data_IF_889329265780
#
_entry.id   IF_889329265780
#
_cell.length_a   1.000
_cell.length_b   1.000
_cell.length_c   1.000
_cell.angle_alpha   90.00
_cell.angle_beta   90.00
_cell.angle_gamma   90.00
#
_symmetry.space_group_name_H-M   'P 1'
#
loop_
_entity.id
_entity.type
_entity.pdbx_description
1 polymer ?
#
# COMPACT_ATOMS: atom_id res chain seq x y z
N UNK A 1 -4.13 15.97 0.73
CA UNK A 1 -5.45 16.86 1.54
C UNK A 1 -5.17 18.30 0.60
N UNK A 2 -4.39 18.81 0.55
CA UNK A 2 -4.34 20.54 0.17
C UNK A 2 -5.04 21.06 -0.54
N UNK A 3 -5.48 20.38 -1.53
CA UNK A 3 -6.32 20.98 -2.73
C UNK A 3 -7.49 21.09 -2.40
N UNK A 4 -8.50 19.46 -2.23
CA UNK A 4 -9.46 19.22 -1.84
C UNK A 4 -10.10 19.41 -0.67
N UNK A 5 -9.37 19.15 0.22
CA UNK A 5 -9.35 19.40 1.93
C UNK A 5 -9.25 20.61 2.17
N UNK A 6 -8.62 21.48 1.77
CA UNK A 6 -8.14 23.15 1.38
C UNK A 6 -9.42 23.64 1.66
N UNK A 7 -9.83 23.62 0.45
CA UNK A 7 -10.38 24.11 -0.74
C UNK A 7 -11.63 24.19 0.22
N UNK A 8 -12.20 22.98 0.67
CA UNK A 8 -13.63 22.53 1.19
C UNK A 8 -13.32 23.41 2.92
N UNK A 9 -12.51 23.91 3.48
CA UNK A 9 -12.69 24.13 4.58
C UNK A 9 -12.27 25.76 4.39
N UNK A 10 -11.79 26.62 3.20
CA UNK A 10 -12.21 27.82 2.43
C UNK A 10 -13.54 27.95 2.67
N UNK A 11 -14.17 26.94 1.63
CA UNK A 11 -15.48 27.24 1.38
C UNK A 11 -16.49 27.04 2.47
N UNK A 12 -16.63 26.44 3.49
CA UNK A 12 -17.12 26.02 4.39
C UNK A 12 -17.04 27.51 5.48
N UNK A 13 -15.63 27.74 5.93
CA UNK A 13 -15.65 29.00 6.61
C UNK A 13 -16.15 29.81 6.00
N UNK A 14 -16.09 30.49 4.23
CA UNK A 14 -16.74 31.30 3.88
C UNK A 14 -18.24 31.39 3.70
N UNK A 15 -18.68 30.64 3.10
CA UNK A 15 -20.20 30.04 3.83
C UNK A 15 -20.39 30.45 5.06
N UNK A 16 -19.63 30.33 6.02
CA UNK A 16 -20.23 30.16 7.62
C UNK A 16 -20.18 31.67 7.80
N UNK A 17 -19.25 32.57 7.58
CA UNK A 17 -18.89 34.14 7.64
C UNK A 17 -19.92 34.83 7.24
N UNK A 18 -20.39 34.53 5.76
CA UNK A 18 -21.48 35.07 4.91
C UNK A 18 -22.54 34.81 5.32
N UNK A 19 -23.10 34.03 5.93
CA UNK A 19 -24.45 32.92 5.80
C UNK A 19 -24.45 32.72 7.34
N UNK A 20 -23.75 32.67 8.25
CA UNK A 20 -24.21 31.74 9.74
C UNK A 20 -24.33 30.60 9.49
N UNK A 21 -24.08 30.05 8.26
CA UNK A 21 -24.32 28.38 8.03
C UNK A 21 -23.62 27.87 7.51
N UNK A 22 -23.27 26.29 7.79
CA UNK A 22 -21.94 25.35 7.64
C UNK A 22 -22.36 24.70 6.94
N UNK A 23 -23.32 24.83 5.78
CA UNK A 23 -24.16 24.06 5.14
C UNK A 23 -23.19 22.95 4.49
N UNK A 24 -22.16 22.89 3.95
CA UNK A 24 -20.83 21.83 3.93
C UNK A 24 -20.57 20.80 4.71
N UNK A 25 -20.27 21.62 5.83
CA UNK A 25 -20.12 20.44 6.86
C UNK A 25 -20.96 19.74 7.27
N UNK A 26 -22.51 20.69 7.68
CA UNK A 26 -23.51 19.55 8.23
C UNK A 26 -24.03 18.74 6.83
N UNK A 27 -23.95 19.04 5.58
CA UNK A 27 -24.65 18.35 4.91
C UNK A 27 -23.67 16.46 4.97
N UNK A 28 -22.40 16.98 5.08
CA UNK A 28 -21.39 15.82 4.73
C UNK A 28 -21.38 14.90 6.34
N UNK A 29 -21.83 15.43 7.59
CA UNK A 29 -21.76 14.69 8.69
C UNK A 29 -22.72 14.12 8.60
N UNK A 30 -24.23 14.81 8.25
CA UNK A 30 -25.37 13.92 8.09
C UNK A 30 -25.38 12.51 7.11
N UNK A 31 -24.44 12.65 5.88
CA UNK A 31 -24.10 11.13 4.79
C UNK A 31 -22.76 11.46 4.17
N UNK A 32 -22.19 10.95 5.24
CA UNK A 32 -20.16 11.11 5.01
C UNK A 32 -20.20 10.59 3.33
N UNK A 33 -21.04 9.23 2.84
CA UNK A 33 -20.75 8.90 1.24
C UNK A 33 -20.68 9.76 0.25
N UNK A 34 -22.01 11.34 0.14
CA UNK A 34 -22.21 11.95 -0.63
C UNK A 34 -21.12 13.22 -0.73
N UNK A 35 -19.88 13.38 0.22
CA UNK A 35 -18.99 14.02 0.62
C UNK A 35 -17.90 14.68 -0.36
N UNK A 36 -17.71 14.07 -1.31
CA UNK A 36 -17.43 14.56 -2.65
C UNK A 36 -18.42 15.60 -3.44
N UNK A 37 -19.65 14.73 -3.85
CA UNK A 37 -20.85 15.57 -4.75
C UNK A 37 -21.15 16.86 -3.70
N UNK A 38 -21.06 16.77 -3.03
CA UNK A 38 -21.56 18.11 -2.07
C UNK A 38 -20.64 18.71 -2.31
N UNK A 39 -19.18 18.39 -2.46
CA UNK A 39 -18.25 19.72 -2.23
C UNK A 39 -18.02 20.00 -3.93
N UNK A 40 -17.98 18.92 -4.64
CA UNK A 40 -18.38 19.36 -6.21
C UNK A 40 -19.10 20.41 -6.50
N UNK A 41 -20.37 20.54 -5.98
CA UNK A 41 -21.50 21.38 -5.95
C UNK A 41 -21.06 22.76 -6.06
N UNK A 42 -19.93 22.86 -5.46
CA UNK A 42 -19.92 24.38 -4.74
C UNK A 42 -18.81 24.95 -6.20
N UNK A 43 -18.82 24.26 -6.75
CA UNK A 43 -17.67 24.54 -8.24
C UNK A 43 -18.73 24.76 -9.38
N UNK A 44 -18.01 25.74 -10.92
CA UNK A 44 -18.77 25.99 -11.59
C UNK A 44 -19.05 23.97 -12.65
N UNK A 45 -19.87 23.84 -13.23
CA UNK A 45 -19.49 22.44 -13.81
C UNK A 45 -19.61 21.19 -13.09
N UNK A 46 -20.38 21.00 -11.60
CA UNK A 46 -20.35 20.04 -10.93
C UNK A 46 -20.83 18.98 -11.10
N UNK A 47 -21.86 19.46 -12.22
CA UNK A 47 -22.44 18.21 -13.20
C UNK A 47 -21.61 17.03 -13.44
N UNK A 48 -20.32 17.78 -14.88
CA UNK A 48 -19.57 17.19 -15.14
C UNK A 48 -18.32 16.19 -13.97
N UNK A 49 -17.70 17.33 -12.98
CA UNK A 49 -17.00 16.71 -12.05
C UNK A 49 -17.75 15.54 -11.17
N UNK A 50 -18.85 15.43 -11.00
CA UNK A 50 -19.70 14.68 -10.22
C UNK A 50 -19.32 13.17 -11.41
N UNK A 51 -19.65 13.28 -12.71
CA UNK A 51 -19.41 12.47 -13.35
C UNK A 51 -18.19 11.43 -13.58
N UNK A 52 -17.49 12.47 -13.62
CA UNK A 52 -15.95 12.15 -13.99
C UNK A 52 -15.48 11.53 -12.11
N UNK A 53 -16.26 11.86 -11.15
CA UNK A 53 -15.85 11.18 -9.66
C UNK A 53 -16.07 10.04 -9.53
N UNK A 54 -17.89 9.77 -10.24
CA UNK A 54 -18.26 8.14 -10.33
C UNK A 54 -17.37 7.45 -11.10
N UNK A 55 -16.94 7.76 -12.45
CA UNK A 55 -15.63 7.00 -13.20
C UNK A 55 -14.40 6.87 -12.08
N UNK A 56 -14.21 7.54 -11.80
CA UNK A 56 -12.88 7.17 -10.92
C UNK A 56 -13.27 6.61 -9.69
N UNK A 57 -14.15 6.60 -9.32
CA UNK A 57 -14.55 5.68 -7.65
C UNK A 57 -14.63 4.42 -8.15
N UNK A 58 -15.41 4.07 -9.55
CA UNK A 58 -15.34 2.90 -9.87
C UNK A 58 -14.55 2.40 -10.41
N UNK A 59 -13.60 2.71 -11.56
CA UNK A 59 -12.48 2.23 -11.87
C UNK A 59 -11.16 2.24 -10.82
N UNK A 60 -10.81 3.14 -9.84
CA UNK A 60 -9.82 2.50 -8.49
C UNK A 60 -10.51 1.36 -8.22
N UNK A 61 -11.91 1.33 -7.73
CA UNK A 61 -12.83 0.47 -6.99
C UNK A 61 -12.48 -1.04 -7.71
N UNK A 62 -12.57 -1.30 -8.73
CA UNK A 62 -12.26 -2.49 -9.39
C UNK A 62 -11.42 -2.82 -9.85
N UNK A 63 -10.17 -1.90 -10.22
CA UNK A 63 -8.59 -2.13 -10.03
C UNK A 63 -7.97 -2.50 -8.30
N UNK A 64 -8.54 -1.74 -7.67
CA UNK A 64 -8.18 -2.48 -6.47
C UNK A 64 -8.58 -3.48 -6.30
N UNK A 65 -9.90 -4.10 -6.36
CA UNK A 65 -10.48 -5.44 -5.86
C UNK A 65 -9.38 -6.49 -6.94
N UNK A 66 -9.50 -5.54 -8.02
CA UNK A 66 -8.20 -7.00 -8.94
C UNK A 66 -6.94 -7.65 -8.46
N UNK A 67 -6.12 -6.30 -7.65
CA UNK A 67 -5.29 -6.90 -7.25
C UNK A 67 -5.39 -7.49 -6.01
N UNK A 68 -6.42 -6.82 -5.12
CA UNK A 68 -6.20 -7.31 -3.79
C UNK A 68 -6.78 -8.84 -4.09
N UNK A 69 -7.62 -9.30 -4.76
CA UNK A 69 -8.14 -10.83 -4.98
C UNK A 69 -7.02 -11.70 -5.38
N UNK A 70 -5.77 -11.23 -6.21
CA UNK A 70 -4.92 -11.64 -6.70
C UNK A 70 -3.39 -12.01 -5.62
N UNK A 71 -3.72 -11.38 -4.18
CA UNK A 71 -2.80 -11.11 -3.10
C UNK A 71 -3.88 -12.81 -2.52
N UNK A 72 -5.02 -12.74 -2.37
CA UNK A 72 -5.44 -13.67 -1.50
C UNK A 72 -5.14 -14.69 -2.21
N UNK A 73 -5.62 -15.18 -3.96
CA UNK A 73 -5.49 -16.12 -4.41
C UNK A 73 -4.43 -16.78 -4.50
N UNK A 74 -2.85 -16.15 -4.18
CA UNK A 74 -1.55 -16.44 -4.34
C UNK A 74 -1.32 -17.09 -2.68
N UNK A 75 -2.04 -15.97 -1.52
CA UNK A 75 -1.65 -16.99 0.05
C UNK A 75 -2.43 -18.03 -0.27
N UNK A 76 -3.25 -18.35 -0.66
CA UNK A 76 -4.33 -19.61 -0.27
C UNK A 76 -3.70 -20.68 -1.51
N UNK A 77 -3.55 -20.54 -2.70
CA UNK A 77 -2.59 -20.94 -3.54
C UNK A 77 -1.15 -21.63 -2.69
N UNK A 78 -0.64 -21.11 -1.55
CA UNK A 78 0.35 -21.85 -1.33
C UNK A 78 1.67 -21.24 -1.63
N UNK A 79 1.43 -19.95 -2.63
CA UNK A 79 2.28 -18.73 -2.90
C UNK A 79 2.73 -18.62 -4.28
N UNK A 80 1.82 -20.16 -4.77
CA UNK A 80 1.67 -19.88 -6.13
C UNK A 80 0.87 -18.94 -7.41
N UNK A 81 2.12 -18.38 -7.88
CA UNK A 81 1.30 -16.79 -8.88
C UNK A 81 0.29 -17.64 -10.09
N UNK A 82 0.25 -19.14 -10.44
CA UNK A 82 -0.20 -19.37 -11.00
C UNK A 82 -1.59 -20.23 -10.62
N UNK A 83 -2.61 -19.50 -10.34
CA UNK A 83 -3.59 -19.99 -9.57
C UNK A 83 -4.93 -20.01 -10.21
N UNK A 84 -5.56 -21.17 -10.22
CA UNK A 84 -6.83 -21.46 -11.22
C UNK A 84 -8.15 -20.18 -11.48
N UNK A 85 -8.22 -19.61 -12.74
CA UNK A 85 -8.83 -18.47 -12.41
C UNK A 85 -10.50 -18.80 -11.73
N UNK A 86 -10.88 -19.84 -11.63
CA UNK A 86 -11.91 -19.89 -11.26
C UNK A 86 -11.72 -19.36 -9.29
N UNK A 87 -10.89 -19.95 -9.11
CA UNK A 87 -10.46 -19.51 -7.52
C UNK A 87 -10.44 -18.01 -7.39
N UNK A 88 -9.94 -17.28 -8.51
CA UNK A 88 -9.95 -16.04 -8.18
C UNK A 88 -11.65 -15.53 -8.30
N UNK A 89 -12.18 -15.49 -9.16
CA UNK A 89 -13.43 -15.16 -9.39
C UNK A 89 -14.29 -15.10 -8.21
N UNK A 90 -13.97 -17.02 -7.48
CA UNK A 90 -14.64 -17.42 -6.34
C UNK A 90 -14.24 -15.79 -4.97
N UNK A 91 -13.37 -15.70 -4.92
CA UNK A 91 -12.46 -14.19 -4.12
C UNK A 91 -13.05 -13.07 -4.15
N UNK A 92 -13.00 -12.78 -5.59
CA UNK A 92 -13.38 -11.53 -5.66
C UNK A 92 -15.17 -11.67 -5.84
N UNK A 93 -15.85 -12.40 -6.26
CA UNK A 93 -17.47 -12.35 -5.46
C UNK A 93 -17.67 -12.85 -4.34
N UNK A 94 -16.57 -12.96 -3.46
CA UNK A 94 -16.93 -13.21 -2.49
C UNK A 94 -16.92 -11.86 -1.31
N UNK A 95 -15.91 -11.09 -1.58
CA UNK A 95 -14.96 -10.00 -1.47
C UNK A 95 -16.49 -8.64 -1.70
N UNK A 96 -17.08 -8.93 -2.82
CA UNK A 96 -18.22 -8.02 -2.75
C UNK A 96 -19.58 -8.16 -2.24
N UNK A 97 -19.94 -9.70 -2.40
CA UNK A 97 -21.15 -10.08 -1.59
C UNK A 97 -21.16 -10.03 -0.26
N UNK A 98 -19.73 -9.77 0.79
CA UNK A 98 -19.31 -9.53 2.04
C UNK A 98 -20.17 -7.80 2.05
N UNK A 99 -19.30 -6.91 1.17
CA UNK A 99 -19.47 -5.75 1.00
C UNK A 99 -20.95 -4.96 1.19
N UNK A 100 -21.95 -5.81 0.18
CA UNK A 100 -22.84 -5.54 -0.46
C UNK A 100 -23.92 -6.10 1.12
N UNK A 101 -23.22 -7.03 1.81
CA UNK A 101 -24.55 -7.63 2.95
C UNK A 101 -24.05 -6.34 4.03
N UNK A 102 -22.56 -6.50 4.28
CA UNK A 102 -22.79 -4.88 4.97
C UNK A 102 -22.98 -3.58 5.16
N UNK A 103 -22.98 -3.42 3.60
CA UNK A 103 -23.77 -1.89 3.02
C UNK A 103 -25.59 -2.20 3.47
N UNK A 104 -25.76 -3.16 3.21
CA UNK A 104 -27.74 -3.74 3.00
C UNK A 104 -27.40 -3.74 4.88
N UNK A 105 -27.18 -4.22 5.67
CA UNK A 105 -27.15 -4.48 7.08
C UNK A 105 -26.57 -3.46 7.98
N UNK A 106 -25.84 -2.46 7.20
CA UNK A 106 -25.53 -0.83 8.32
C UNK A 106 -24.70 -0.02 7.63
N UNK A 107 -25.13 -0.05 6.68
CA UNK A 107 -24.89 1.08 5.89
C UNK A 107 -22.72 1.28 5.96
N UNK A 108 -22.63 2.41 5.56
CA UNK A 108 -21.10 2.98 5.50
C UNK A 108 -20.51 2.82 7.14
N UNK A 109 -21.39 2.95 7.91
CA UNK A 109 -20.78 2.85 9.52
C UNK A 109 -20.23 1.73 9.66
N UNK A 110 -21.36 0.29 9.32
CA UNK A 110 -20.80 -0.87 9.64
C UNK A 110 -19.49 -1.56 8.84
N UNK A 111 -19.90 -0.91 7.58
CA UNK A 111 -18.27 -1.20 6.59
C UNK A 111 -17.21 -0.63 7.68
N UNK A 112 -17.08 1.05 7.62
CA UNK A 112 -16.18 0.98 8.54
C UNK A 112 -15.33 0.51 9.49
N UNK A 113 -16.50 -0.12 10.01
CA UNK A 113 -16.05 -1.24 11.19
C UNK A 113 -15.61 -2.26 11.42
N UNK A 114 -16.44 -2.64 10.32
CA UNK A 114 -15.70 -4.04 10.05
C UNK A 114 -14.50 -3.86 9.42
N UNK A 115 -14.12 -2.69 9.01
CA UNK A 115 -12.60 -2.69 8.05
C UNK A 115 -11.47 -2.20 9.72
N UNK A 116 -12.01 -1.23 10.59
CA UNK A 116 -11.51 -1.18 11.66
C UNK A 116 -10.87 -2.50 12.84
N UNK A 117 -12.11 -3.27 12.92
CA UNK A 117 -12.06 -4.67 13.79
C UNK A 117 -11.67 -5.65 13.16
N UNK A 118 -11.44 -5.92 11.51
CA UNK A 118 -10.37 -6.66 11.32
C UNK A 118 -9.06 -6.16 10.73
N UNK A 119 -8.58 -5.00 10.71
CA UNK A 119 -7.37 -4.29 10.63
C UNK A 119 -6.56 -4.53 11.62
N UNK A 120 -7.08 -4.15 13.19
CA UNK A 120 -6.56 -3.92 13.98
C UNK A 120 -5.71 -5.50 14.54
N UNK A 121 -6.11 -6.52 15.02
CA UNK A 121 -5.69 -7.68 14.89
C UNK A 121 -4.38 -7.91 13.29
N UNK A 122 -4.61 -7.47 12.31
CA UNK A 122 -3.82 -7.75 11.37
C UNK A 122 -2.73 -6.62 11.39
N UNK A 123 -3.16 -5.65 12.47
CA UNK A 123 -1.69 -5.01 12.31
C UNK A 123 -0.57 -5.07 13.57
N UNK A 124 -0.77 -5.93 14.47
CA UNK A 124 0.24 -7.08 14.79
C UNK A 124 1.08 -7.53 14.42
N UNK A 125 0.07 -8.48 13.69
CA UNK A 125 0.70 -9.12 12.10
C UNK A 125 1.98 -8.34 11.62
N UNK A 126 1.43 -7.19 10.86
CA UNK A 126 2.25 -6.45 10.09
C UNK A 126 3.47 -5.67 11.02
N UNK A 127 3.45 -5.27 12.66
CA UNK A 127 4.52 -5.05 13.26
C UNK A 127 5.31 -6.25 13.20
N UNK A 128 4.80 -7.62 13.30
CA UNK A 128 5.99 -8.44 13.65
C UNK A 128 6.57 -8.87 11.94
N UNK A 129 5.92 -8.11 11.01
CA UNK A 129 6.67 -8.56 9.48
C UNK A 129 7.40 -7.46 8.97
N UNK A 130 7.08 -6.04 9.74
CA UNK A 130 8.79 -5.15 10.43
C UNK A 130 9.68 -5.61 10.41
N UNK A 131 9.72 -6.37 11.93
CA UNK A 131 10.66 -6.59 12.82
C UNK A 131 11.09 -7.49 11.91
N UNK A 132 10.76 -8.78 11.51
CA UNK A 132 10.90 -9.53 10.30
C UNK A 132 12.00 -9.36 9.78
N UNK A 133 11.17 -8.32 8.40
CA UNK A 133 12.39 -7.64 7.54
C UNK A 133 13.14 -7.06 8.17
N UNK A 134 13.70 -6.49 8.62
CA UNK A 134 14.13 -5.49 9.44
C UNK A 134 15.15 -6.64 10.01
N UNK A 135 15.25 -7.22 10.93
CA UNK A 135 15.75 -8.43 10.93
C UNK A 135 16.58 -9.57 9.93
N UNK A 136 15.64 -9.53 8.79
CA UNK A 136 16.86 -10.49 7.38
C UNK A 136 17.21 -9.30 6.89
N UNK A 137 16.80 -8.36 6.50
CA UNK A 137 17.62 -7.16 5.83
C UNK A 137 19.08 -6.94 6.28
N UNK A 138 18.70 -6.80 8.10
CA UNK A 138 20.20 -6.66 9.09
C UNK A 138 21.26 -7.82 8.22
N UNK A 139 20.62 -9.33 8.63
CA UNK A 139 21.51 -10.58 8.34
C UNK A 139 21.86 -10.92 7.18
N UNK A 140 21.28 -10.38 6.15
CA UNK A 140 21.71 -10.17 4.48
C UNK A 140 23.12 -8.98 4.02
N UNK A 141 22.92 -8.06 4.99
CA UNK A 141 23.83 -6.53 5.05
C UNK A 141 24.95 -7.49 6.09
N UNK A 142 25.29 -8.06 6.78
CA UNK A 142 26.14 -8.19 7.62
C UNK A 142 26.79 -9.41 7.13
N UNK A 143 25.75 -10.50 5.91
CA UNK A 143 26.83 -11.49 5.32
C UNK A 143 27.55 -11.16 4.17
N UNK A 144 26.66 -10.11 3.59
CA UNK A 144 27.69 -9.43 2.10
C UNK A 144 28.71 -8.36 2.89
N UNK A 145 28.73 -7.79 4.17
CA UNK A 145 30.19 -7.74 4.52
C UNK A 145 30.86 -8.73 4.92
N UNK A 146 30.72 -10.01 5.42
CA UNK A 146 31.57 -11.00 5.32
C UNK A 146 32.32 -11.61 4.19
N UNK A 147 30.99 -11.53 2.84
CA UNK A 147 31.65 -11.77 1.62
C UNK A 147 32.82 -10.80 0.96
N UNK A 148 32.66 -9.99 1.08
CA UNK A 148 33.49 -8.84 0.80
C UNK A 148 34.83 -8.91 1.30
N UNK A 149 34.55 -9.44 2.69
CA UNK A 149 36.43 -9.48 3.65
C UNK A 149 37.32 -10.63 3.18
N UNK A 150 35.99 -11.41 3.03
CA UNK A 150 36.47 -13.13 2.59
C UNK A 150 37.20 -12.66 1.39
N UNK A 151 36.67 -12.59 0.16
CA UNK A 151 36.97 -12.35 -1.08
C UNK A 151 38.07 -11.28 -0.98
N UNK A 152 38.83 -9.89 -0.14
CA UNK A 152 39.64 -9.43 -0.21
C UNK A 152 40.93 -9.74 0.26
N UNK A 153 40.57 -11.16 1.68
CA UNK A 153 41.52 -11.38 2.13
C UNK A 153 42.16 -12.72 1.12
N UNK A 154 41.65 -13.53 0.12
CA UNK A 154 41.93 -13.88 -0.90
C UNK A 154 42.89 -13.37 -1.83
N UNK A 155 42.25 -12.37 -2.71
CA UNK A 155 43.61 -11.96 -3.12
C UNK A 155 44.65 -11.15 -2.69
N UNK A 156 45.00 -10.69 -1.18
CA UNK A 156 46.06 -10.25 -0.68
C UNK A 156 46.75 -11.95 -0.62
N UNK A 157 46.04 -12.74 -0.43
CA UNK A 157 46.60 -14.26 -0.40
C UNK A 157 47.40 -14.77 -1.97
N UNK A 158 46.85 -14.57 -2.37
CA UNK A 158 47.12 -14.56 -3.98
C UNK A 158 48.44 -13.62 -4.67
N UNK A 159 48.06 -12.27 -3.83
CA UNK A 159 49.10 -11.52 -4.39
C UNK A 159 50.88 -11.82 -3.75
N UNK A 160 50.44 -12.07 -2.32
CA UNK A 160 51.57 -12.79 -1.29
C UNK A 160 52.01 -14.37 -2.28
N UNK A 161 51.09 -14.78 -2.17
CA UNK A 161 52.05 -15.59 -3.26
C UNK A 161 52.79 -15.85 -4.76
N UNK A 162 52.23 -14.91 -5.24
CA UNK A 162 52.88 -14.74 -6.78
C UNK A 162 53.95 -13.73 -6.12
N UNK A 163 54.52 -12.84 -5.24
CA UNK A 163 55.63 -12.15 -4.89
C UNK A 163 56.15 -12.62 -4.29
N UNK A 164 55.88 -13.36 -3.14
CA UNK A 164 57.28 -15.01 -3.17
C UNK A 164 57.58 -15.64 -4.26
N UNK A 165 56.60 -16.14 -4.91
CA UNK A 165 57.45 -16.94 -5.75
C UNK A 165 58.42 -16.45 -7.03
N UNK A 166 57.82 -14.98 -7.35
CA UNK A 166 58.68 -14.08 -7.71
C UNK A 166 60.28 -13.36 -7.62
N UNK A 167 60.18 -13.48 -6.13
CA UNK A 167 61.29 -13.30 -5.30
C UNK A 167 62.13 -14.44 -5.64
N UNK A 168 61.53 -15.48 -5.17
CA UNK A 168 62.39 -17.06 -5.31
C UNK A 168 63.26 -17.32 -6.19
N UNK A 169 62.51 -17.18 -7.74
CA UNK A 169 63.08 -16.87 -8.82
C UNK A 169 64.10 -16.03 -9.60
N UNK A 170 63.93 -15.03 -8.62
CA UNK A 170 65.38 -13.96 -8.86
C UNK A 170 66.54 -14.44 -8.10
N UNK A 171 66.06 -14.80 -6.64
CA UNK A 171 67.61 -15.30 -5.77
C UNK A 171 67.77 -16.51 -6.79
N UNK A 172 67.25 -17.27 -6.75
CA UNK A 172 67.75 -19.08 -7.56
C UNK A 172 68.81 -18.75 -8.58
N UNK A 173 68.34 -17.98 -9.43
CA UNK A 173 69.47 -16.83 -10.52
C UNK A 173 70.45 -16.24 -10.89
N UNK A 174 70.76 -15.61 -9.09
CA UNK A 174 71.75 -15.10 -8.83
C UNK A 174 73.22 -16.23 -8.23
#
# INVERSE_FOLDING_TARGET
MTALGGSAILLDMQEGVASNTHSLATSIVADESIALFVFLEKFPFSSVGSIIGILLVTSFFVTSSDSGSLVIDSITAGGKLDAPVGQRIFWATTEGTVAAVLLIGGGLTALQTAAITTGLPFLIILLFMCYSLLKGLRLEYAKDKQFEKDMDRKLYEEKLSNVIIKKLEQENKS
#
